data_IF_172650991405
#
_entry.id   IF_172650991405
#
_cell.length_a   1.000
_cell.length_b   1.000
_cell.length_c   1.000
_cell.angle_alpha   90.00
_cell.angle_beta   90.00
_cell.angle_gamma   90.00
#
_symmetry.space_group_name_H-M   'P 1'
#
loop_
_entity.id
_entity.type
_entity.pdbx_description
1 polymer ?
#
# COMPACT_ATOMS: atom_id res chain seq x y z
N UNK A 1 16.24 6.49 -12.25
CA UNK A 1 16.90 6.14 -10.95
C UNK A 1 15.79 5.32 -10.37
N UNK A 2 16.41 4.02 -9.37
CA UNK A 2 15.39 3.13 -8.92
C UNK A 2 15.59 3.16 -7.37
N UNK A 3 14.74 2.84 -6.89
CA UNK A 3 15.01 2.87 -5.06
C UNK A 3 14.72 1.08 -4.51
N UNK A 4 15.34 0.69 -4.05
CA UNK A 4 14.76 -0.51 -3.67
C UNK A 4 14.05 -0.60 -2.30
N UNK A 5 12.74 -1.34 -2.37
CA UNK A 5 11.34 -1.02 -1.48
C UNK A 5 11.49 -2.55 -0.91
N UNK A 6 11.90 -2.73 0.27
CA UNK A 6 12.20 -3.88 1.12
C UNK A 6 10.66 -4.61 1.35
N UNK A 7 10.74 -5.76 1.57
CA UNK A 7 9.90 -6.68 1.49
C UNK A 7 10.11 -7.64 2.67
N UNK A 8 9.64 -7.97 3.94
CA UNK A 8 9.58 -9.12 5.20
C UNK A 8 9.22 -9.94 5.12
N UNK A 9 9.13 -10.71 5.79
CA UNK A 9 8.02 -12.09 5.43
C UNK A 9 7.83 -12.95 6.91
N UNK A 10 6.43 -12.47 7.49
CA UNK A 10 6.26 -12.85 8.86
C UNK A 10 6.63 -14.22 8.96
N UNK A 11 6.45 -15.02 8.32
CA UNK A 11 6.75 -16.71 8.27
C UNK A 11 8.08 -17.36 8.36
N UNK A 12 8.99 -16.51 7.88
CA UNK A 12 10.43 -16.23 7.71
C UNK A 12 11.04 -15.58 8.24
N UNK A 13 11.94 -15.15 9.47
CA UNK A 13 12.32 -14.60 10.39
C UNK A 13 13.01 -13.55 9.70
N UNK A 14 14.06 -14.28 8.43
CA UNK A 14 15.15 -13.34 7.92
C UNK A 14 15.00 -13.17 6.89
N UNK A 15 14.04 -13.94 6.13
CA UNK A 15 13.47 -13.50 5.07
C UNK A 15 12.92 -11.63 4.57
N UNK A 16 14.02 -11.54 3.70
CA UNK A 16 13.98 -10.04 3.06
C UNK A 16 13.82 -10.46 1.57
N UNK A 17 13.20 -9.46 0.81
CA UNK A 17 13.61 -9.71 -0.68
C UNK A 17 13.66 -7.86 -1.30
N UNK A 18 14.33 -7.18 -1.65
CA UNK A 18 14.30 -5.99 -2.30
C UNK A 18 13.52 -5.98 -3.11
N UNK A 19 12.47 -5.08 -3.68
CA UNK A 19 11.78 -4.88 -4.94
C UNK A 19 12.41 -3.37 -5.53
N UNK A 20 12.85 -3.37 -6.92
CA UNK A 20 13.05 -2.00 -6.83
C UNK A 20 11.78 -0.99 -7.48
N UNK A 21 11.78 -0.05 -6.85
CA UNK A 21 10.40 0.66 -7.34
C UNK A 21 11.26 2.41 -8.33
N UNK A 22 10.06 2.58 -9.09
CA UNK A 22 11.38 3.78 -9.94
C UNK A 22 11.09 4.84 -9.08
N UNK A 23 12.02 5.89 -9.02
CA UNK A 23 11.56 7.12 -8.48
C UNK A 23 10.96 8.00 -8.96
N UNK A 24 10.45 8.04 -10.52
CA UNK A 24 9.77 8.83 -11.23
C UNK A 24 8.62 7.62 -11.69
N UNK A 25 7.48 7.58 -10.46
CA UNK A 25 6.44 6.81 -10.74
C UNK A 25 5.81 6.93 -12.06
N UNK A 26 6.13 8.37 -12.44
CA UNK A 26 5.68 8.40 -13.88
C UNK A 26 5.73 7.56 -15.30
N UNK A 27 7.31 6.95 -14.76
CA UNK A 27 8.11 6.10 -15.84
C UNK A 27 7.21 4.51 -15.68
N UNK A 28 6.63 3.64 -15.03
CA UNK A 28 5.67 2.63 -14.61
C UNK A 28 4.42 2.99 -15.05
N UNK A 29 3.81 4.33 -14.96
CA UNK A 29 2.40 5.05 -16.01
C UNK A 29 2.16 4.66 -17.18
N UNK A 30 4.00 5.21 -17.81
CA UNK A 30 4.05 5.55 -19.22
C UNK A 30 4.28 4.09 -20.08
N UNK A 31 5.21 3.12 -19.77
CA UNK A 31 5.63 1.60 -19.73
C UNK A 31 4.19 0.99 -20.18
N UNK A 32 2.99 1.17 -18.70
CA UNK A 32 2.12 -0.15 -19.00
C UNK A 32 0.90 1.25 -20.09
N UNK A 33 0.83 2.14 -20.26
CA UNK A 33 -0.05 3.30 -21.46
C UNK A 33 0.56 2.43 -22.75
N UNK A 34 1.91 2.05 -23.44
CA UNK A 34 2.53 1.44 -24.11
C UNK A 34 1.93 -0.27 -24.07
N UNK A 35 1.82 -0.69 -23.20
CA UNK A 35 1.28 -1.76 -22.95
C UNK A 35 -0.09 -2.34 -23.33
N UNK A 36 -0.65 -1.38 -22.80
CA UNK A 36 -2.40 -1.30 -23.18
C UNK A 36 -1.99 -0.73 -24.63
N UNK A 37 -1.66 -0.04 -24.95
CA UNK A 37 -1.63 0.29 -26.78
C UNK A 37 -1.03 -1.24 -27.55
N UNK A 38 -0.31 -1.70 -26.98
CA UNK A 38 0.21 -3.08 -27.50
C UNK A 38 -1.11 -3.92 -27.34
N UNK A 39 -1.99 -4.12 -26.46
CA UNK A 39 -2.84 -5.01 -26.53
C UNK A 39 -3.99 -4.87 -27.17
N UNK A 40 -4.17 -3.09 -27.19
CA UNK A 40 -5.24 -2.85 -28.02
C UNK A 40 -5.52 -3.74 -29.88
N UNK A 41 -3.96 -3.29 -29.94
CA UNK A 41 -3.70 -4.06 -31.18
C UNK A 41 -3.77 -5.64 -31.21
N UNK A 42 -3.94 -6.24 -30.28
CA UNK A 42 -3.91 -7.96 -30.53
C UNK A 42 -5.56 -8.04 -31.11
N UNK A 43 -5.53 -8.99 -32.02
CA UNK A 43 -7.02 -9.31 -32.62
C UNK A 43 -8.01 -10.07 -31.71
N UNK A 44 -7.36 -10.58 -30.34
CA UNK A 44 -8.43 -11.16 -29.71
C UNK A 44 -8.82 -10.15 -28.83
N UNK A 45 -8.07 -9.40 -28.49
CA UNK A 45 -8.83 -7.99 -27.66
C UNK A 45 -9.69 -7.73 -29.09
N UNK A 46 -9.27 -7.23 -29.87
CA UNK A 46 -10.45 -6.40 -30.96
C UNK A 46 -11.67 -7.05 -31.51
N UNK A 47 -11.54 -8.72 -31.37
CA UNK A 47 -12.73 -9.20 -31.00
C UNK A 47 -13.52 -9.25 -29.58
N UNK A 48 -13.30 -8.57 -29.28
CA UNK A 48 -13.92 -8.13 -27.52
C UNK A 48 -14.74 -6.84 -27.95
N UNK A 49 -16.12 -6.97 -27.27
CA UNK A 49 -17.06 -5.94 -27.58
C UNK A 49 -16.41 -4.47 -26.67
N UNK A 50 -16.93 -3.68 -27.09
CA UNK A 50 -15.82 -2.31 -27.03
C UNK A 50 -16.46 -1.95 -25.53
N UNK A 51 -17.55 -2.76 -24.46
CA UNK A 51 -17.90 -2.53 -22.96
C UNK A 51 -16.75 -3.26 -22.48
N UNK A 52 -16.64 -4.49 -22.95
CA UNK A 52 -15.65 -5.84 -22.16
C UNK A 52 -14.21 -5.36 -22.67
N UNK A 53 -13.56 -4.17 -23.91
CA UNK A 53 -12.53 -3.67 -23.79
C UNK A 53 -12.21 -2.73 -22.96
N UNK A 54 -13.36 -1.96 -22.51
CA UNK A 54 -12.95 -0.82 -21.86
C UNK A 54 -13.26 -0.85 -20.21
N UNK A 55 -13.84 -2.00 -20.24
CA UNK A 55 -13.81 -2.54 -18.65
C UNK A 55 -12.55 -3.27 -18.29
N UNK A 56 -11.57 -4.15 -19.31
CA UNK A 56 -10.29 -4.56 -19.06
C UNK A 56 -9.03 -3.87 -18.70
N UNK A 57 -9.69 -2.49 -19.85
CA UNK A 57 -8.42 -1.30 -19.66
C UNK A 57 -8.68 -0.89 -18.63
N UNK A 58 -10.12 -0.57 -17.89
CA UNK A 58 -9.90 0.22 -16.78
C UNK A 58 -9.53 -0.42 -15.80
N UNK A 59 -9.60 -1.68 -15.27
CA UNK A 59 -9.24 -2.66 -13.91
C UNK A 59 -7.69 -2.89 -14.62
N UNK A 60 -6.64 -2.77 -15.71
CA UNK A 60 -5.27 -2.78 -15.80
C UNK A 60 -4.76 -1.73 -14.96
N UNK A 61 -5.55 -0.06 -15.20
CA UNK A 61 -5.69 1.14 -15.42
C UNK A 61 -5.20 1.54 -13.91
N UNK A 62 -6.50 1.14 -12.92
CA UNK A 62 -6.57 1.10 -11.76
C UNK A 62 -5.50 0.37 -10.95
N UNK A 63 -5.42 -0.56 -11.17
CA UNK A 63 -4.53 -1.30 -10.58
C UNK A 63 -2.89 -0.78 -10.67
N UNK A 64 -2.63 -0.46 -11.57
CA UNK A 64 -1.01 0.18 -12.10
C UNK A 64 -1.08 1.74 -11.21
N UNK A 65 -2.17 2.22 -11.34
CA UNK A 65 -2.10 3.16 -10.17
C UNK A 65 -2.28 3.21 -8.76
N UNK A 66 -2.36 2.06 -8.59
CA UNK A 66 -2.54 1.51 -6.90
C UNK A 66 -1.21 0.94 -6.58
N UNK A 67 -0.56 0.62 -7.36
CA UNK A 67 1.07 -0.06 -6.98
C UNK A 67 1.72 1.63 -7.41
N UNK A 68 1.11 2.47 -8.29
CA UNK A 68 2.21 3.99 -8.30
C UNK A 68 1.80 4.58 -6.72
N UNK A 69 0.85 4.51 -6.15
CA UNK A 69 0.70 5.43 -4.91
C UNK A 69 0.83 4.35 -3.97
N UNK A 70 0.95 3.23 -3.65
CA UNK A 70 1.93 2.55 -3.15
C UNK A 70 3.26 3.11 -3.35
N UNK A 71 4.01 2.75 -4.07
CA UNK A 71 5.33 3.16 -4.60
C UNK A 71 5.66 4.81 -3.96
N UNK A 72 4.62 6.01 -4.24
CA UNK A 72 5.31 6.94 -3.91
C UNK A 72 5.08 6.99 -2.10
N UNK A 73 4.43 6.65 -1.93
CA UNK A 73 4.32 6.65 -0.18
C UNK A 73 4.67 5.74 0.51
N UNK A 74 5.25 4.83 0.08
CA UNK A 74 6.57 4.02 0.42
C UNK A 74 7.72 4.76 0.20
N UNK A 75 8.46 5.42 -1.13
CA UNK A 75 9.35 5.91 -1.06
C UNK A 75 10.00 7.44 -0.28
N UNK A 76 8.57 8.18 -0.42
CA UNK A 76 8.37 9.38 0.73
C UNK A 76 8.51 9.30 1.99
N UNK A 77 7.67 8.10 2.60
CA UNK A 77 8.22 7.82 3.86
C UNK A 77 9.38 7.59 4.15
N UNK A 78 9.69 6.30 3.49
CA UNK A 78 11.06 6.06 3.86
C UNK A 78 12.54 7.01 3.76
N UNK A 79 11.91 7.99 2.84
CA UNK A 79 13.14 9.19 2.35
C UNK A 79 12.92 10.17 3.70
N UNK A 80 12.20 10.53 4.70
CA UNK A 80 11.56 11.57 5.50
C UNK A 80 11.80 10.86 6.63
N UNK A 81 11.58 9.12 6.77
CA UNK A 81 11.36 8.73 8.32
C UNK A 81 13.42 8.03 8.28
N UNK A 82 14.32 8.62 8.68
CA UNK A 82 15.53 8.40 7.92
C UNK A 82 15.97 7.45 9.55
N UNK A 83 15.44 7.77 10.82
CA UNK A 83 15.55 6.77 11.82
C UNK A 83 14.80 5.72 12.41
N UNK A 84 13.75 5.27 10.97
CA UNK A 84 12.59 4.23 11.33
C UNK A 84 13.35 3.27 10.29
N UNK A 85 12.67 2.16 10.18
CA UNK A 85 12.64 0.96 9.32
C UNK A 85 11.26 0.94 8.21
N UNK A 86 11.47 1.20 7.12
CA UNK A 86 10.08 1.03 6.34
C UNK A 86 10.38 0.26 5.38
N UNK A 87 9.15 -0.57 5.21
CA UNK A 87 9.29 -1.99 4.62
C UNK A 87 7.71 -2.43 4.67
N UNK A 88 7.87 -3.68 3.51
CA UNK A 88 6.19 -4.12 3.36
C UNK A 88 6.49 -5.19 4.14
N UNK A 89 5.29 -5.83 5.19
CA UNK A 89 5.20 -7.21 5.77
C UNK A 89 4.25 -8.08 5.44
N UNK A 90 4.99 -9.32 4.76
CA UNK A 90 4.08 -10.34 4.05
C UNK A 90 3.88 -11.64 5.20
N UNK A 91 2.17 -11.70 5.15
CA UNK A 91 1.80 -13.13 5.65
C UNK A 91 1.60 -14.16 4.68
N UNK A 92 1.48 -15.10 5.27
CA UNK A 92 0.66 -16.50 4.54
C UNK A 92 -0.26 -15.92 4.11
N UNK A 93 -1.40 -14.99 4.76
CA UNK A 93 -2.16 -14.25 3.42
C UNK A 93 -2.12 -12.86 4.12
N UNK A 94 -2.12 -12.43 2.66
CA UNK A 94 -2.16 -10.97 2.46
C UNK A 94 -0.83 -10.45 3.28
N UNK A 95 -0.97 -9.24 3.49
CA UNK A 95 -0.13 -7.87 3.82
C UNK A 95 -0.08 -6.86 4.46
N UNK A 96 0.47 -6.16 5.02
CA UNK A 96 0.38 -4.82 5.13
C UNK A 96 1.30 -4.40 4.05
N UNK A 97 0.45 -3.19 3.33
CA UNK A 97 1.21 -2.63 2.61
C UNK A 97 2.68 -1.64 2.66
N UNK A 98 2.73 -1.24 3.98
CA UNK A 98 3.34 -0.40 5.08
C UNK A 98 3.85 -0.75 6.34
N UNK A 99 5.09 -1.00 6.67
CA UNK A 99 5.14 -0.84 7.86
C UNK A 99 6.30 0.05 8.47
N UNK A 100 6.24 1.31 9.48
CA UNK A 100 7.11 2.09 9.87
C UNK A 100 7.63 1.37 11.25
N UNK A 101 8.75 0.72 11.59
CA UNK A 101 9.18 0.81 12.66
C UNK A 101 10.17 1.49 13.23
N UNK A 102 9.84 2.19 14.62
CA UNK A 102 10.88 2.96 15.16
C UNK A 102 11.73 1.63 15.90
N UNK A 103 13.32 1.20 15.97
CA UNK A 103 14.03 0.55 16.40
C UNK A 103 14.37 0.94 18.36
N UNK A 104 14.32 2.21 18.22
CA UNK A 104 15.08 2.96 19.41
C UNK A 104 13.83 2.47 20.37
N UNK A 105 12.96 2.86 20.13
CA UNK A 105 11.03 3.31 20.84
C UNK A 105 10.48 1.62 20.69
N UNK A 106 10.84 1.08 20.51
CA UNK A 106 10.46 -0.72 19.70
C UNK A 106 8.84 -0.38 20.04
N UNK A 107 8.57 0.51 18.68
CA UNK A 107 7.35 0.70 18.28
C UNK A 107 7.08 0.95 16.74
N UNK A 108 6.08 0.22 16.16
CA UNK A 108 5.50 0.62 14.81
C UNK A 108 4.52 1.06 14.28
N UNK A 109 3.65 1.26 13.59
CA UNK A 109 2.98 1.49 12.31
C UNK A 109 2.61 1.09 11.65
N UNK A 110 1.03 0.42 11.29
CA UNK A 110 1.07 -0.39 10.48
C UNK A 110 -0.06 0.35 9.66
N UNK A 111 -0.20 0.30 7.86
CA UNK A 111 -0.57 1.37 6.99
C UNK A 111 -1.27 -0.08 5.50
N UNK A 112 -2.47 0.20 5.19
CA UNK A 112 -3.18 0.01 4.19
C UNK A 112 -2.61 1.24 3.27
N UNK A 113 -2.63 0.76 2.06
CA UNK A 113 -2.64 2.05 0.97
C UNK A 113 -3.70 1.45 -0.12
N UNK A 114 -4.42 2.31 -0.22
CA UNK A 114 -5.69 2.19 -1.13
C UNK A 114 -5.71 3.34 -2.65
N UNK A 115 -5.35 2.92 -3.49
CA UNK A 115 -6.08 4.23 -4.93
C UNK A 115 -7.63 3.84 -4.71
N UNK A 116 -8.23 4.42 -3.61
CA UNK A 116 -9.88 4.98 -3.69
C UNK A 116 -9.69 6.24 -3.03
N UNK A 117 -11.07 6.43 -3.66
CA UNK A 117 -11.55 7.84 -2.70
C UNK A 117 -13.03 7.37 -2.49
N UNK A 118 -13.21 6.19 -1.47
CA UNK A 118 -13.72 5.87 -0.38
C UNK A 118 -13.72 4.94 0.76
N UNK A 119 -14.31 5.67 1.73
CA UNK A 119 -14.06 4.25 2.62
C UNK A 119 -14.74 3.36 2.96
N UNK A 120 -14.39 2.38 3.36
CA UNK A 120 -14.50 0.97 2.88
C UNK A 120 -13.87 0.19 3.62
N UNK A 121 -14.87 -0.40 5.24
CA UNK A 121 -14.34 -1.12 6.06
C UNK A 121 -13.81 -1.91 5.60
N UNK A 122 -13.74 -3.05 4.27
CA UNK A 122 -13.24 -4.14 3.95
C UNK A 122 -11.43 -3.67 3.88
N UNK A 123 -11.53 -2.44 3.45
CA UNK A 123 -10.03 -2.11 3.35
C UNK A 123 -9.38 -2.06 4.65
N UNK A 124 -9.73 -2.18 5.68
CA UNK A 124 -9.12 -2.27 7.03
C UNK A 124 -8.72 -3.80 7.22
N UNK A 125 -9.29 -4.69 6.87
CA UNK A 125 -9.79 -6.05 7.24
C UNK A 125 -8.44 -6.42 7.92
N UNK A 126 -6.86 -6.38 7.68
CA UNK A 126 -5.84 -7.11 7.45
C UNK A 126 -5.27 -5.93 8.75
N UNK A 127 -5.56 -4.57 8.80
CA UNK A 127 -4.96 -4.03 10.34
C UNK A 127 -5.76 -4.54 11.17
N UNK A 128 -7.24 -5.01 11.48
CA UNK A 128 -8.07 -5.39 12.40
C UNK A 128 -7.75 -7.03 12.72
N UNK A 129 -7.37 -7.91 12.10
CA UNK A 129 -6.99 -9.26 12.13
C UNK A 129 -5.77 -9.00 13.34
N UNK A 130 -6.52 -9.90 14.02
CA UNK A 130 -5.76 -10.10 15.35
C UNK A 130 -4.30 -10.36 15.49
N UNK A 131 -4.54 -11.88 14.70
CA UNK A 131 -3.24 -12.79 14.30
C UNK A 131 -2.04 -11.81 14.01
N UNK A 132 -2.58 -11.47 13.02
CA UNK A 132 -1.03 -10.35 12.16
C UNK A 132 -1.17 -9.06 12.85
N UNK A 133 -1.59 -8.45 14.24
CA UNK A 133 -1.55 -7.49 14.85
C UNK A 133 -0.28 -7.84 16.52
N UNK A 134 -0.60 -9.10 16.49
CA UNK A 134 -0.12 -10.11 17.91
C UNK A 134 1.26 -10.72 17.19
N UNK A 135 1.15 -11.04 15.96
CA UNK A 135 2.56 -11.14 15.65
C UNK A 135 3.69 -10.20 14.78
N UNK A 136 2.99 -9.14 14.55
CA UNK A 136 3.93 -8.28 14.63
C UNK A 136 4.21 -7.30 15.41
N UNK A 137 3.34 -7.19 16.64
CA UNK A 137 3.68 -6.49 18.00
C UNK A 137 5.38 -7.07 18.35
N UNK A 138 4.83 -8.50 18.19
CA UNK A 138 5.98 -9.79 18.81
C UNK A 138 7.45 -9.26 18.35
N UNK A 139 7.60 -8.98 16.45
CA UNK A 139 8.50 -9.00 15.89
C UNK A 139 8.94 -7.39 15.95
N UNK A 140 8.24 -6.74 15.95
CA UNK A 140 8.64 -5.12 15.64
C UNK A 140 7.76 -4.36 16.86
N UNK A 141 7.59 -4.62 18.32
CA UNK A 141 7.38 -3.66 19.22
C UNK A 141 5.62 -3.14 19.15
N UNK A 142 5.60 -2.13 20.01
CA UNK A 142 3.96 -2.08 20.04
C UNK A 142 3.64 -1.30 18.91
N UNK A 143 2.28 -1.80 18.61
CA UNK A 143 1.47 -0.98 17.47
C UNK A 143 0.68 0.60 18.09
N UNK A 144 1.49 1.51 17.76
CA UNK A 144 0.73 2.68 17.96
C UNK A 144 -0.24 3.63 16.85
N UNK A 145 -0.14 2.96 15.96
CA UNK A 145 -1.18 3.22 15.17
C UNK A 145 -1.33 2.59 14.02
N UNK A 146 -2.42 2.69 13.10
CA UNK A 146 -2.96 1.54 12.39
C UNK A 146 -3.74 2.82 11.31
N UNK A 147 -3.09 2.43 9.91
CA UNK A 147 -4.03 3.88 8.58
C UNK A 147 -4.24 2.87 7.94
N UNK A 148 -5.31 3.49 6.91
CA UNK A 148 -5.37 3.59 5.59
C UNK A 148 -5.09 4.78 5.13
N UNK A 149 -4.20 4.95 4.24
CA UNK A 149 -3.72 5.82 3.14
C UNK A 149 -4.61 6.05 1.73
N UNK A 150 -5.15 7.06 1.53
CA UNK A 150 -6.38 6.79 0.40
C UNK A 150 -6.57 8.22 -0.28
N UNK A 151 -7.16 8.35 -1.47
CA UNK A 151 -7.60 9.35 -2.22
C UNK A 151 -8.74 10.21 -1.93
N UNK A 152 -8.87 9.96 -0.69
CA UNK A 152 -10.45 10.30 -0.42
C UNK A 152 -10.73 12.04 0.09
N UNK A 153 -10.98 13.23 0.13
CA UNK A 153 -10.50 14.51 0.12
C UNK A 153 -10.28 14.87 1.61
N UNK A 154 -10.97 14.09 2.81
CA UNK A 154 -10.13 14.27 3.80
C UNK A 154 -9.58 13.22 4.76
N UNK A 155 -8.29 14.03 5.93
CA UNK A 155 -8.42 12.76 6.86
C UNK A 155 -9.46 12.51 7.76
N UNK A 156 -9.91 11.54 7.83
CA UNK A 156 -10.73 10.63 9.08
C UNK A 156 -10.94 9.91 10.02
N UNK A 157 -11.01 9.91 10.99
CA UNK A 157 -11.01 8.33 12.21
C UNK A 157 -12.02 7.80 11.86
N UNK A 158 -11.76 6.49 11.91
CA UNK A 158 -12.95 5.93 11.72
C UNK A 158 -13.09 4.83 12.81
N UNK A 159 -13.91 4.75 13.49
CA UNK A 159 -14.25 3.78 14.84
C UNK A 159 -14.86 2.13 14.00
N UNK A 160 -14.03 1.11 14.17
CA UNK A 160 -14.38 0.05 13.50
C UNK A 160 -14.17 -0.79 15.33
N UNK A 161 -15.41 -0.65 15.56
CA UNK A 161 -15.56 -1.82 16.85
C UNK A 161 -15.80 -0.90 18.35
N UNK A 162 -16.08 -1.81 19.48
CA UNK A 162 -16.62 -1.44 20.76
C UNK A 162 -15.59 -0.94 21.45
N UNK A 163 -14.25 -0.83 21.03
CA UNK A 163 -13.12 -0.69 21.69
C UNK A 163 -12.11 0.47 21.07
N UNK A 164 -11.44 1.09 21.86
CA UNK A 164 -10.98 2.48 21.54
C UNK A 164 -9.36 2.16 20.96
N UNK A 165 -9.16 0.66 21.32
CA UNK A 165 -7.88 -0.08 20.39
C UNK A 165 -8.38 -0.59 19.26
N UNK A 166 -9.27 -0.49 18.70
CA UNK A 166 -9.62 -0.97 16.98
C UNK A 166 -9.76 0.24 16.39
N UNK A 167 -9.38 1.23 16.23
CA UNK A 167 -9.66 2.78 15.66
C UNK A 167 -8.51 2.72 14.72
N UNK A 168 -8.98 3.04 13.39
CA UNK A 168 -8.36 2.77 12.23
C UNK A 168 -8.49 4.38 11.70
N UNK A 169 -7.41 5.18 11.15
CA UNK A 169 -7.48 6.53 10.82
C UNK A 169 -7.44 6.41 9.05
N UNK A 170 -8.29 6.76 8.42
CA UNK A 170 -8.26 7.10 7.26
C UNK A 170 -7.54 8.68 6.28
N UNK A 171 -5.93 8.47 6.02
CA UNK A 171 -5.39 9.37 5.98
C UNK A 171 -5.87 9.66 4.59
N UNK A 172 -5.75 11.01 4.03
CA UNK A 172 -6.06 11.54 2.67
C UNK A 172 -4.31 11.30 2.11
N UNK A 173 -4.25 11.08 1.10
CA UNK A 173 -2.76 10.97 0.37
C UNK A 173 -1.83 11.90 0.25
N UNK A 174 -2.52 13.26 -0.37
CA UNK A 174 -1.94 14.60 -0.16
C UNK A 174 -1.11 15.28 0.87
N UNK A 175 -2.59 15.32 2.25
CA UNK A 175 -1.89 15.42 3.54
C UNK A 175 -1.11 15.37 4.06
N UNK A 176 -0.84 13.48 4.11
CA UNK A 176 0.28 12.28 4.82
C UNK A 176 1.29 12.93 3.98
N UNK A 177 1.30 13.17 2.70
CA UNK A 177 2.58 13.34 1.69
C UNK A 177 3.64 14.39 2.35
N UNK A 178 2.35 15.58 2.53
CA UNK A 178 2.69 17.22 3.20
C UNK A 178 3.49 17.02 4.28
N UNK A 179 3.19 16.29 5.32
CA UNK A 179 3.77 15.89 6.86
C UNK A 179 4.57 15.29 7.08
N UNK A 180 5.11 14.80 6.06
CA UNK A 180 6.37 14.17 5.50
C UNK A 180 7.34 15.23 5.71
#
# INVERSE_FOLDING_TARGET
MTVDIETRWMSDYNRKKARTAFSQPGIRYSQAESLIKSHMQDDKFRDLSLVKRTRVTERILAEIKGRMMEDIVLLETKLSKKNCEVFRLQFAIGEFDMVVFDPEEETCEIYEIKHSDKIVIQQCRHLLDKQKCEDTAFRYGTIIGKYVIYRGAKTSLVQVGVSTQEDVAYLNVEEYLKKL
#
